data_IF_216894464331
#
_entry.id   IF_216894464331
#
_cell.length_a   1.000
_cell.length_b   1.000
_cell.length_c   1.000
_cell.angle_alpha   90.00
_cell.angle_beta   90.00
_cell.angle_gamma   90.00
#
_symmetry.space_group_name_H-M   'P 1'
#
loop_
_entity.id
_entity.type
_entity.pdbx_description
1 polymer ?
#
# COMPACT_ATOMS: atom_id res chain seq x y z
N UNK A 1 3.84 -5.56 7.37
CA UNK A 1 4.03 -6.79 6.07
C UNK A 1 4.76 -7.86 6.71
N UNK A 2 4.34 -8.77 6.49
CA UNK A 2 5.20 -9.85 6.81
C UNK A 2 6.37 -10.54 6.48
N UNK A 3 6.72 -9.87 5.18
CA UNK A 3 8.30 -9.84 4.74
C UNK A 3 9.09 -9.19 5.21
N UNK A 4 10.80 -9.61 5.19
CA UNK A 4 11.71 -8.45 5.70
C UNK A 4 11.73 -7.51 5.22
N UNK A 5 11.80 -7.45 3.74
CA UNK A 5 12.26 -6.36 2.96
C UNK A 5 10.94 -4.81 3.35
N UNK A 6 9.93 -5.40 3.32
CA UNK A 6 8.40 -4.30 4.02
C UNK A 6 8.07 -3.80 2.49
N UNK A 7 8.74 -4.26 1.80
CA UNK A 7 8.57 -2.93 0.38
C UNK A 7 6.96 -4.09 -0.91
N UNK A 8 6.46 -5.23 0.09
CA UNK A 8 4.96 -5.56 0.13
C UNK A 8 4.05 -5.48 0.87
N UNK A 9 3.33 -3.72 0.43
CA UNK A 9 2.82 -3.26 1.49
C UNK A 9 1.80 -4.17 2.03
N UNK A 10 0.86 -4.03 3.24
CA UNK A 10 -0.47 -4.52 3.59
C UNK A 10 -0.95 -3.40 3.69
N UNK A 11 -1.40 -2.65 4.19
CA UNK A 11 -2.38 -1.16 4.09
C UNK A 11 -1.69 -0.26 3.43
N UNK A 12 -1.86 0.77 2.86
CA UNK A 12 -1.66 2.04 2.34
C UNK A 12 -2.76 2.94 3.20
N UNK A 13 -3.55 2.55 4.03
CA UNK A 13 -4.32 2.93 4.83
C UNK A 13 -3.98 3.23 5.96
N UNK A 14 -3.14 2.17 6.76
CA UNK A 14 -2.85 2.34 8.37
C UNK A 14 -1.74 2.31 8.47
N UNK A 15 -0.95 2.14 9.37
CA UNK A 15 0.56 2.00 9.84
C UNK A 15 -0.15 0.53 10.47
N UNK A 16 1.35 -0.46 9.73
CA UNK A 16 0.97 -1.54 10.48
C UNK A 16 1.14 -1.54 12.07
N UNK A 17 0.73 -2.23 12.92
CA UNK A 17 0.29 -2.38 13.85
C UNK A 17 1.33 -2.83 14.79
N UNK A 18 2.06 -3.84 14.33
CA UNK A 18 3.41 -4.52 15.02
C UNK A 18 4.06 -3.54 15.03
N UNK A 19 4.72 -2.14 14.26
CA UNK A 19 5.48 -1.00 14.44
C UNK A 19 5.00 0.05 15.04
N UNK A 20 3.73 0.23 15.46
CA UNK A 20 2.70 0.97 16.29
C UNK A 20 2.05 0.20 17.30
N UNK A 21 0.79 0.81 17.14
CA UNK A 21 0.08 0.08 18.35
C UNK A 21 -0.87 -1.20 18.11
N UNK A 22 -0.70 -2.34 19.14
CA UNK A 22 -1.45 -3.15 19.25
C UNK A 22 -2.27 -3.33 20.05
N UNK A 23 -4.11 -3.33 20.10
CA UNK A 23 -4.85 -2.91 21.74
C UNK A 23 -5.58 -4.48 21.47
N UNK A 24 -5.32 -4.89 20.42
CA UNK A 24 -6.08 -6.50 19.92
C UNK A 24 -5.37 -7.49 20.23
N UNK A 25 -5.20 -8.21 20.88
CA UNK A 25 -3.70 -9.54 20.32
C UNK A 25 -4.18 -10.88 21.14
N UNK A 26 -4.90 -11.13 20.24
CA UNK A 26 -6.18 -12.45 20.45
C UNK A 26 -5.99 -13.31 19.41
N UNK A 27 -5.80 -14.78 19.55
CA UNK A 27 -5.69 -15.90 18.52
C UNK A 27 -4.17 -16.95 18.70
N UNK A 28 -4.31 -17.95 17.98
CA UNK A 28 -2.97 -18.60 18.30
C UNK A 28 -2.17 -17.98 17.39
N UNK A 29 -1.06 -18.29 18.11
CA UNK A 29 0.35 -17.90 17.56
C UNK A 29 0.28 -19.04 16.39
N UNK A 30 1.39 -19.05 15.74
CA UNK A 30 1.91 -19.72 14.85
C UNK A 30 2.44 -21.64 15.35
N UNK A 31 1.88 -22.29 14.47
CA UNK A 31 2.26 -23.68 14.94
C UNK A 31 3.56 -23.82 14.81
N UNK A 32 4.24 -24.83 15.69
CA UNK A 32 5.33 -25.57 16.18
C UNK A 32 5.84 -25.71 14.05
N UNK A 33 6.95 -25.26 14.02
CA UNK A 33 7.36 -25.87 12.76
C UNK A 33 7.32 -25.26 11.33
N UNK A 34 6.29 -24.53 11.60
CA UNK A 34 5.50 -23.39 10.36
C UNK A 34 6.21 -21.88 9.82
N UNK A 35 6.67 -21.41 8.94
CA UNK A 35 7.52 -20.55 9.29
C UNK A 35 6.83 -19.27 8.49
N UNK A 36 5.50 -19.35 8.02
CA UNK A 36 4.39 -19.02 7.36
C UNK A 36 3.57 -17.54 8.06
N UNK A 37 3.79 -16.62 8.89
CA UNK A 37 2.65 -15.81 9.93
C UNK A 37 1.41 -15.47 8.85
N UNK A 38 1.46 -15.52 7.82
CA UNK A 38 0.20 -15.17 7.73
C UNK A 38 -1.11 -15.89 7.40
N UNK A 39 -0.21 -17.63 8.44
CA UNK A 39 -1.48 -18.31 8.72
C UNK A 39 -1.75 -18.65 10.07
N UNK A 40 -1.21 -17.61 10.90
CA UNK A 40 -1.30 -17.68 12.83
C UNK A 40 -2.86 -16.10 13.00
N UNK A 41 -3.59 -16.90 13.68
CA UNK A 41 -4.39 -16.16 13.66
C UNK A 41 -4.29 -15.08 14.41
N UNK A 42 -3.43 -15.19 15.36
CA UNK A 42 -2.80 -13.57 16.21
C UNK A 42 -2.37 -12.59 14.97
N UNK A 43 -1.31 -13.08 13.82
CA UNK A 43 -1.14 -12.55 12.89
C UNK A 43 -1.97 -11.65 12.33
N UNK A 44 -3.16 -12.38 11.81
CA UNK A 44 -4.60 -12.30 11.37
C UNK A 44 -5.32 -11.22 11.80
N UNK A 45 -5.45 -11.15 13.18
CA UNK A 45 -6.13 -10.45 14.21
C UNK A 45 -5.22 -8.71 13.90
N UNK A 46 -4.29 -9.08 14.29
CA UNK A 46 -3.45 -7.40 14.44
C UNK A 46 -3.08 -6.29 13.26
N UNK A 47 -3.65 -7.52 11.84
CA UNK A 47 -3.61 -6.88 10.56
C UNK A 47 -4.76 -6.47 10.10
N UNK A 48 -5.48 -6.99 10.29
CA UNK A 48 -7.32 -6.90 10.39
C UNK A 48 -8.20 -6.23 11.28
N UNK A 49 -8.26 -6.45 12.32
CA UNK A 49 -8.70 -5.69 13.34
C UNK A 49 -8.94 -4.13 13.56
N UNK A 50 -9.92 -3.76 13.47
CA UNK A 50 -10.16 -1.97 12.42
C UNK A 50 -9.44 -1.50 13.64
N UNK A 51 -9.84 -1.55 15.63
CA UNK A 51 -9.18 -1.51 16.23
C UNK A 51 -7.64 -1.00 16.52
N UNK A 52 -7.23 -2.31 16.23
CA UNK A 52 -5.52 -1.81 15.85
C UNK A 52 -4.71 -1.32 14.71
N UNK A 53 -5.93 -0.97 14.13
CA UNK A 53 -5.32 -0.13 12.45
C UNK A 53 -5.68 1.47 13.09
N UNK A 54 -6.93 1.28 13.79
CA UNK A 54 -7.11 2.80 14.40
C UNK A 54 -5.81 3.53 15.17
N UNK A 55 -5.60 2.47 16.14
CA UNK A 55 -4.70 2.61 16.98
C UNK A 55 -3.23 3.09 16.94
N UNK A 56 -3.14 2.33 15.73
CA UNK A 56 -1.79 2.57 15.11
C UNK A 56 -1.72 3.57 13.91
N UNK A 57 -2.73 4.11 13.71
CA UNK A 57 -2.93 5.63 12.92
C UNK A 57 -3.07 6.42 14.11
N UNK A 58 -3.58 6.67 15.11
CA UNK A 58 -3.70 7.56 16.05
C UNK A 58 -2.43 7.57 16.65
N UNK A 59 -1.42 6.31 16.86
CA UNK A 59 -0.29 6.62 17.60
C UNK A 59 0.32 6.85 17.11
N UNK A 60 0.69 6.88 15.12
CA UNK A 60 1.34 7.41 14.41
C UNK A 60 1.60 8.89 14.39
N UNK A 61 0.35 9.50 14.57
CA UNK A 61 -0.08 10.90 14.83
C UNK A 61 0.48 11.51 15.65
N UNK A 62 0.64 11.15 17.12
CA UNK A 62 1.40 11.25 17.75
C UNK A 62 2.87 11.65 17.80
N UNK A 63 3.46 9.99 17.38
CA UNK A 63 4.65 10.19 17.14
C UNK A 63 5.51 10.97 15.97
N UNK A 64 4.58 11.74 14.80
CA UNK A 64 5.04 12.88 14.03
C UNK A 64 5.08 14.50 14.75
N UNK A 65 4.36 14.68 15.92
CA UNK A 65 4.01 15.30 16.37
C UNK A 65 5.21 15.87 17.16
N UNK A 66 5.77 14.41 17.77
CA UNK A 66 6.74 14.09 19.07
C UNK A 66 8.33 14.56 17.87
N UNK A 67 8.25 13.90 16.56
CA UNK A 67 9.01 14.40 15.84
C UNK A 67 9.32 15.53 15.35
N UNK A 68 8.30 16.25 15.34
CA UNK A 68 8.14 17.72 14.75
C UNK A 68 8.70 18.87 15.54
N UNK A 69 8.24 18.18 17.33
CA UNK A 69 8.56 19.10 18.54
C UNK A 69 10.37 18.82 18.70
N UNK A 70 11.23 17.47 18.30
CA UNK A 70 12.23 17.59 18.03
C UNK A 70 13.49 18.36 16.98
N UNK A 71 12.01 18.87 15.96
CA UNK A 71 12.66 19.63 15.11
C UNK A 71 13.12 18.76 13.68
N UNK A 72 12.80 17.52 13.47
CA UNK A 72 12.66 16.85 12.77
C UNK A 72 11.49 16.16 11.87
N UNK A 73 12.21 15.79 10.71
CA UNK A 73 10.85 15.68 9.53
C UNK A 73 10.94 14.29 8.93
N UNK A 74 9.67 13.87 8.79
CA UNK A 74 9.03 12.44 8.25
C UNK A 74 9.10 12.22 7.26
N UNK A 75 9.62 10.99 6.42
CA UNK A 75 9.03 11.00 4.66
C UNK A 75 8.84 9.48 4.92
N UNK A 76 7.69 9.42 4.37
CA UNK A 76 7.21 8.18 4.20
C UNK A 76 7.39 7.59 2.47
N UNK A 77 7.46 6.33 3.05
CA UNK A 77 8.11 5.03 1.47
C UNK A 77 6.80 5.18 0.88
N UNK A 78 6.29 5.40 -0.17
CA UNK A 78 5.46 5.17 -1.49
C UNK A 78 5.73 3.86 -2.66
N UNK A 79 5.49 3.24 -1.90
CA UNK A 79 5.43 1.56 -2.91
C UNK A 79 4.23 1.73 -3.34
N UNK A 80 3.58 2.64 -4.36
CA UNK A 80 2.21 2.40 -5.10
C UNK A 80 2.83 1.29 -6.58
N UNK A 81 3.84 0.73 -6.85
CA UNK A 81 3.87 0.38 -8.41
C UNK A 81 3.37 -1.06 -8.19
N UNK A 82 3.26 -1.68 -6.86
CA UNK A 82 2.60 -3.19 -6.38
C UNK A 82 2.83 -2.82 -4.93
N UNK A 83 1.57 -3.97 -4.16
CA UNK A 83 1.59 -4.35 -3.03
C UNK A 83 1.67 -5.28 -2.72
N UNK A 84 1.59 -5.75 -1.63
CA UNK A 84 2.00 -7.72 -1.24
C UNK A 84 0.45 -8.27 -1.68
N UNK A 85 0.69 -9.52 -1.52
CA UNK A 85 0.06 -10.17 -2.11
C UNK A 85 -1.08 -10.43 -0.97
N UNK A 86 -0.94 -10.53 0.09
CA UNK A 86 -1.82 -10.34 1.35
C UNK A 86 -2.57 -8.88 1.47
N UNK A 87 -2.65 -8.18 0.99
CA UNK A 87 -3.25 -6.66 0.66
C UNK A 87 -4.60 -6.88 0.39
N UNK A 88 -5.23 -6.35 1.32
CA UNK A 88 -6.86 -6.63 0.89
C UNK A 88 -7.62 -6.53 -0.32
N UNK A 89 -7.03 -5.80 -1.20
CA UNK A 89 -7.39 -5.61 -2.44
C UNK A 89 -7.06 -6.90 -3.38
N UNK A 90 -6.19 -7.90 -3.23
CA UNK A 90 -6.17 -8.94 -3.92
C UNK A 90 -6.40 -10.34 -2.56
N UNK A 91 -5.70 -10.18 -1.21
CA UNK A 91 -6.15 -10.90 0.14
C UNK A 91 -5.67 -12.39 -0.92
N UNK A 92 -4.74 -12.62 -1.40
CA UNK A 92 -4.19 -14.33 -1.62
C UNK A 92 -3.83 -15.30 -0.78
N UNK A 93 -3.68 -14.56 0.43
CA UNK A 93 -3.64 -15.48 1.78
C UNK A 93 -5.22 -15.76 2.29
N UNK A 94 -5.76 -15.12 1.91
CA UNK A 94 -7.57 -15.18 2.48
C UNK A 94 -6.92 -14.56 4.02
N UNK A 95 -6.41 -13.50 4.70
CA UNK A 95 -6.47 -12.99 5.34
C UNK A 95 -8.20 -12.09 5.84
N UNK A 96 -8.33 -11.49 4.90
CA UNK A 96 -9.71 -10.48 4.85
C UNK A 96 -11.05 -11.54 5.00
N UNK A 97 -11.31 -12.62 4.38
CA UNK A 97 -12.22 -13.80 3.57
C UNK A 97 -12.72 -13.66 4.83
N UNK A 98 -12.37 -13.97 5.99
CA UNK A 98 -13.52 -14.56 7.41
C UNK A 98 -13.81 -12.98 8.50
N UNK A 99 -12.81 -11.96 7.50
CA UNK A 99 -13.13 -11.01 8.58
C UNK A 99 -14.28 -10.00 8.36
N UNK A 100 -15.39 -9.81 9.21
CA UNK A 100 -16.49 -8.84 9.08
C UNK A 100 -16.17 -7.58 8.56
N UNK A 101 -16.96 -6.86 7.77
CA UNK A 101 -16.31 -5.85 7.09
C UNK A 101 -15.50 -5.51 5.79
N UNK A 102 -14.81 -6.30 5.68
CA UNK A 102 -14.28 -6.41 4.37
C UNK A 102 -14.88 -7.24 3.05
N UNK A 103 -14.80 -6.34 1.96
CA UNK A 103 -14.96 -7.03 0.66
C UNK A 103 -14.40 -7.91 0.36
N UNK A 104 -14.41 -9.15 -0.40
CA UNK A 104 -13.46 -10.02 -1.54
C UNK A 104 -12.32 -9.51 -1.92
N UNK A 105 -11.57 -9.91 -1.74
CA UNK A 105 -9.97 -9.90 -2.30
C UNK A 105 -10.04 -10.07 -4.09
N UNK A 106 -9.32 -9.31 -4.57
CA UNK A 106 -9.61 -9.78 -6.25
C UNK A 106 -9.22 -11.20 -6.38
N UNK A 107 -8.08 -11.79 -5.47
CA UNK A 107 -7.70 -13.13 -5.97
C UNK A 107 -8.94 -13.93 -5.79
N UNK A 108 -9.47 -13.94 -4.92
CA UNK A 108 -10.94 -14.73 -4.10
C UNK A 108 -11.80 -14.84 -4.69
N UNK A 109 -12.59 -13.56 -5.64
CA UNK A 109 -13.60 -13.47 -6.59
C UNK A 109 -13.28 -12.35 -7.59
N UNK A 110 -14.26 -13.12 -8.92
CA UNK A 110 -14.23 -12.23 -10.25
C UNK A 110 -15.22 -11.06 -9.48
N UNK A 111 -16.32 -10.72 -8.95
CA UNK A 111 -16.89 -9.56 -8.47
C UNK A 111 -16.45 -8.85 -7.37
N UNK A 112 -15.34 -8.85 -7.08
CA UNK A 112 -14.15 -7.86 -6.28
C UNK A 112 -14.45 -6.62 -6.72
N UNK A 113 -14.55 -5.46 -5.99
CA UNK A 113 -14.56 -4.37 -5.91
C UNK A 113 -12.85 -3.66 -6.74
N UNK A 114 -11.74 -4.51 -6.13
CA UNK A 114 -10.93 -4.12 -6.89
C UNK A 114 -10.01 -5.52 -7.78
N UNK A 115 -11.04 -6.03 -8.25
CA UNK A 115 -10.48 -6.61 -9.54
C UNK A 115 -10.10 -6.07 -10.41
N UNK A 116 -10.43 -4.47 -11.14
CA UNK A 116 -9.73 -3.97 -11.88
C UNK A 116 -8.26 -3.27 -11.48
N UNK A 117 -7.86 -3.34 -10.00
CA UNK A 117 -6.74 -3.39 -9.84
C UNK A 117 -5.68 -3.77 -10.03
N UNK A 118 -5.81 -5.14 -10.28
CA UNK A 118 -4.93 -5.92 -11.33
C UNK A 118 -5.33 -6.22 -12.16
N UNK A 119 -3.93 -6.94 -13.47
CA UNK A 119 -4.34 -7.69 -14.55
C UNK A 119 -4.20 -8.48 -14.39
N UNK A 120 -5.49 -9.44 -14.69
CA UNK A 120 -5.64 -10.79 -14.71
C UNK A 120 -5.70 -11.38 -16.11
N UNK A 121 -4.58 -12.46 -16.44
CA UNK A 121 -4.52 -13.15 -17.93
C UNK A 121 -5.54 -13.92 -17.98
N UNK A 122 -6.40 -14.88 -17.43
CA UNK A 122 -7.50 -15.57 -17.38
C UNK A 122 -8.31 -15.18 -16.44
N UNK A 123 -9.84 -14.94 -17.40
CA UNK A 123 -10.84 -14.03 -16.67
C UNK A 123 -11.54 -15.47 -16.07
N UNK A 124 -11.40 -16.63 -16.32
CA UNK A 124 -12.03 -18.02 -15.91
C UNK A 124 -11.69 -18.48 -15.06
N UNK A 125 -10.57 -18.23 -14.84
CA UNK A 125 -9.77 -18.80 -13.17
C UNK A 125 -10.06 -18.38 -11.66
N UNK A 126 -11.90 -17.93 -11.81
CA UNK A 126 -11.79 -17.61 -10.28
C UNK A 126 -12.67 -18.95 -9.85
N UNK A 127 -13.20 -19.06 -8.73
CA UNK A 127 -12.42 -18.54 -7.77
C UNK A 127 -10.96 -18.51 -7.61
N UNK A 128 -9.79 -18.37 -6.50
CA UNK A 128 -8.67 -18.72 -6.61
C UNK A 128 -8.00 -17.84 -7.23
N UNK A 129 -8.20 -16.73 -8.23
CA UNK A 129 -7.09 -16.98 -9.19
C UNK A 129 -5.78 -15.90 -9.88
N UNK A 130 -5.31 -17.12 -9.57
CA UNK A 130 -3.41 -16.32 -9.61
C UNK A 130 -3.05 -16.10 -11.11
N UNK A 131 -3.77 -15.74 -11.83
CA UNK A 131 -3.16 -15.32 -13.13
C UNK A 131 -2.94 -13.72 -13.45
N UNK A 132 -2.82 -13.01 -12.12
CA UNK A 132 -2.54 -11.29 -12.08
C UNK A 132 -1.08 -11.25 -12.79
N UNK A 133 -0.79 -9.86 -13.23
CA UNK A 133 0.61 -10.07 -12.85
C UNK A 133 1.22 -9.56 -11.54
N UNK A 134 2.62 -9.98 -11.69
CA UNK A 134 3.36 -9.68 -10.78
C UNK A 134 4.92 -8.59 -10.92
N UNK A 135 5.27 -7.58 -10.45
CA UNK A 135 6.11 -6.82 -10.93
C UNK A 135 6.97 -7.63 -10.75
N UNK A 136 7.97 -7.28 -12.02
CA UNK A 136 8.95 -8.72 -12.44
C UNK A 136 8.76 -10.11 -12.27
N UNK A 137 7.39 -10.40 -12.28
CA UNK A 137 6.97 -11.49 -12.56
C UNK A 137 6.85 -12.21 -10.60
N UNK A 138 7.22 -11.45 -9.81
CA UNK A 138 6.84 -11.97 -8.33
C UNK A 138 5.27 -11.70 -8.13
N UNK A 139 5.12 -12.93 -7.85
CA UNK A 139 4.02 -13.09 -6.93
C UNK A 139 3.51 -12.52 -6.07
N UNK A 140 4.42 -12.38 -5.18
CA UNK A 140 4.43 -11.84 -3.59
C UNK A 140 3.90 -9.91 -3.66
N UNK A 141 4.65 -9.72 -5.23
CA UNK A 141 4.44 -8.43 -5.65
C UNK A 141 3.36 -8.14 -6.48
N UNK A 142 2.19 -8.22 -6.77
CA UNK A 142 1.55 -7.73 -7.37
C UNK A 142 1.14 -6.91 -8.18
N UNK A 143 1.67 -6.01 -9.21
CA UNK A 143 1.79 -5.18 -9.83
C UNK A 143 0.30 -4.30 -10.15
N UNK A 144 0.28 -3.33 -9.47
CA UNK A 144 -1.50 -1.86 -9.94
C UNK A 144 -1.70 -1.73 -11.34
N UNK A 145 -2.21 -2.10 -11.49
CA UNK A 145 -2.76 -2.03 -12.71
C UNK A 145 -3.94 -0.34 -13.23
N UNK A 146 -3.16 0.52 -12.89
CA UNK A 146 -3.44 1.92 -13.20
C UNK A 146 -4.28 2.30 -14.41
N UNK A 147 -3.58 2.21 -15.05
CA UNK A 147 -4.07 2.37 -16.80
C UNK A 147 -5.61 1.32 -16.87
N UNK A 148 -5.82 0.10 -16.36
CA UNK A 148 -7.24 -0.26 -16.17
C UNK A 148 -8.27 0.22 -15.11
N UNK A 149 -7.43 1.21 -13.98
CA UNK A 149 -8.64 1.36 -13.17
C UNK A 149 -8.48 2.85 -12.67
N UNK A 150 -9.68 3.78 -12.71
CA UNK A 150 -9.32 5.13 -12.20
C UNK A 150 -9.59 5.24 -10.75
N UNK A 151 -10.32 3.95 -10.59
CA UNK A 151 -10.56 3.95 -9.25
C UNK A 151 -9.63 4.09 -8.66
N UNK A 152 -8.62 3.05 -9.01
CA UNK A 152 -6.94 2.44 -8.41
C UNK A 152 -6.12 4.39 -8.34
N UNK A 153 -6.39 4.69 -9.70
CA UNK A 153 -5.58 6.13 -9.76
C UNK A 153 -6.24 7.42 -8.64
N UNK A 154 -7.69 7.18 -8.10
CA UNK A 154 -7.86 8.32 -7.47
C UNK A 154 -7.65 8.02 -5.70
N UNK A 155 -7.73 6.58 -5.35
CA UNK A 155 -7.31 5.62 -4.36
C UNK A 155 -6.35 6.15 -3.69
N UNK A 156 -5.07 6.05 -5.26
CA UNK A 156 -3.49 6.19 -4.65
C UNK A 156 -3.47 7.73 -4.40
N UNK A 157 -3.71 8.65 -5.38
CA UNK A 157 -4.08 9.98 -5.04
C UNK A 157 -4.61 10.56 -3.68
N UNK A 158 -5.64 10.53 -2.98
CA UNK A 158 -6.35 10.18 -1.98
C UNK A 158 -5.37 9.85 -0.90
N UNK A 159 -4.67 8.27 -0.92
CA UNK A 159 -3.45 8.04 0.15
C UNK A 159 -2.66 9.29 0.45
N UNK A 160 -2.26 9.91 -1.21
CA UNK A 160 -0.76 10.90 -1.02
C UNK A 160 -1.45 12.08 -0.17
N UNK A 161 -3.00 12.44 -0.47
CA UNK A 161 -3.10 13.33 0.60
C UNK A 161 -3.55 13.30 1.98
N UNK A 162 -4.00 12.12 1.93
CA UNK A 162 -4.22 11.76 3.21
C UNK A 162 -2.87 11.94 4.50
N UNK A 163 -1.66 11.76 4.14
CA UNK A 163 -0.71 10.70 4.95
C UNK A 163 -0.12 12.62 5.40
N UNK A 164 -0.16 13.46 3.80
CA UNK A 164 0.32 15.10 4.56
C UNK A 164 -0.45 15.97 5.21
N UNK A 165 -1.75 15.51 5.51
CA UNK A 165 -3.29 16.32 5.97
C UNK A 165 -2.94 16.10 7.15
N UNK A 166 -3.43 17.10 8.08
CA UNK A 166 -4.45 16.44 9.48
C UNK A 166 -4.75 15.00 9.98
N UNK A 167 -4.83 14.68 10.23
CA UNK A 167 -3.55 14.51 11.95
C UNK A 167 -2.58 13.85 11.86
N UNK A 168 -1.84 13.70 10.67
CA UNK A 168 -0.39 13.15 10.34
C UNK A 168 0.85 14.06 9.97
N UNK A 169 0.14 14.74 8.74
CA UNK A 169 0.80 15.90 8.66
C UNK A 169 2.47 15.35 8.42
N UNK A 170 2.65 14.46 7.38
CA UNK A 170 4.13 13.88 7.13
C UNK A 170 4.54 15.07 6.30
N UNK A 171 5.87 15.10 6.18
CA UNK A 171 6.58 15.90 5.14
C UNK A 171 7.04 15.72 3.98
N UNK A 172 7.11 14.63 3.72
CA UNK A 172 7.27 14.18 2.32
C UNK A 172 6.83 12.72 2.02
N UNK A 173 6.85 12.28 0.76
CA UNK A 173 6.90 11.27 0.23
C UNK A 173 8.34 10.63 -0.63
N UNK A 174 8.97 9.39 -0.32
CA UNK A 174 10.16 9.09 -1.15
C UNK A 174 9.13 8.04 -2.10
N UNK A 175 9.14 7.83 -3.39
CA UNK A 175 8.41 6.89 -4.27
C UNK A 175 9.31 5.83 -4.99
N UNK A 176 9.00 4.82 -4.38
CA UNK A 176 9.46 3.62 -4.79
C UNK A 176 9.16 3.17 -6.30
N UNK A 177 10.83 2.65 -6.76
CA UNK A 177 10.24 1.94 -8.20
C UNK A 177 9.51 3.21 -9.13
N UNK A 178 9.57 4.79 -9.08
CA UNK A 178 8.21 5.31 -9.22
C UNK A 178 8.69 5.50 -11.21
N UNK A 179 9.43 5.23 -11.94
CA UNK A 179 9.28 5.07 -13.26
C UNK A 179 8.91 3.73 -13.90
N UNK A 180 8.48 2.53 -13.05
CA UNK A 180 7.72 1.63 -13.40
C UNK A 180 6.27 1.26 -12.84
N UNK A 181 5.41 2.75 -12.72
CA UNK A 181 4.20 2.77 -12.12
C UNK A 181 3.36 1.84 -12.87
N UNK A 182 3.54 2.77 -14.21
CA UNK A 182 2.41 2.32 -15.40
C UNK A 182 3.17 1.37 -16.83
N UNK A 183 2.31 1.93 -17.70
CA UNK A 183 3.41 0.45 -18.60
C UNK A 183 4.02 1.65 -19.90
N UNK A 184 3.76 3.02 -19.97
CA UNK A 184 4.68 3.73 -20.36
C UNK A 184 5.28 5.07 -19.76
N UNK A 185 6.48 5.71 -20.18
CA UNK A 185 6.86 6.97 -19.19
C UNK A 185 6.14 7.94 -19.70
N UNK A 186 5.19 8.14 -20.66
CA UNK A 186 4.31 9.03 -20.90
C UNK A 186 3.17 8.90 -19.41
N UNK A 187 2.75 7.83 -19.07
CA UNK A 187 1.55 7.69 -18.37
C UNK A 187 2.26 7.76 -17.03
N UNK A 188 3.04 7.29 -16.75
CA UNK A 188 4.19 7.72 -15.77
C UNK A 188 4.51 8.83 -15.13
N UNK A 189 4.42 10.10 -16.08
CA UNK A 189 4.94 11.74 -15.97
C UNK A 189 3.50 11.92 -15.56
N UNK A 190 2.27 11.34 -16.39
CA UNK A 190 0.91 12.28 -16.88
C UNK A 190 0.66 12.16 -14.97
N UNK A 191 0.44 10.49 -14.25
CA UNK A 191 0.19 10.04 -12.90
C UNK A 191 1.33 11.39 -11.91
N UNK A 192 2.49 11.26 -11.83
CA UNK A 192 3.00 11.95 -11.20
C UNK A 192 3.01 13.65 -11.10
N UNK A 193 2.55 14.08 -12.25
CA UNK A 193 2.27 15.47 -12.22
C UNK A 193 1.14 15.88 -11.47
N UNK A 194 0.12 14.73 -11.72
CA UNK A 194 -1.17 14.97 -10.80
C UNK A 194 -0.60 14.60 -9.46
N UNK A 195 -0.66 13.40 -8.77
CA UNK A 195 0.23 13.38 -7.47
C UNK A 195 1.18 14.45 -7.13
N UNK A 196 1.71 14.79 -7.41
CA UNK A 196 2.39 15.82 -7.16
C UNK A 196 1.62 17.14 -6.83
N UNK A 197 0.59 17.55 -8.03
CA UNK A 197 0.03 18.47 -7.95
C UNK A 197 -1.31 18.16 -6.67
N UNK A 198 -2.07 16.94 -6.80
CA UNK A 198 -2.60 16.81 -5.36
C UNK A 198 -1.96 17.40 -4.05
N UNK A 199 -0.63 16.64 -3.44
CA UNK A 199 0.23 16.37 -2.25
C UNK A 199 0.88 18.07 -2.49
N UNK A 200 1.14 18.69 -3.36
CA UNK A 200 1.66 20.26 -2.90
C UNK A 200 0.13 21.27 -2.86
N UNK A 201 -0.85 21.05 -3.16
CA UNK A 201 -2.05 22.00 -3.06
C UNK A 201 -2.37 21.66 -1.23
N UNK A 202 -1.89 20.62 -0.61
CA UNK A 202 -2.51 20.82 0.24
C UNK A 202 -1.53 21.22 1.33
N UNK A 203 -0.20 20.74 1.29
CA UNK A 203 0.90 21.33 1.63
C UNK A 203 2.05 21.23 0.74
N UNK A 204 2.75 22.32 0.47
CA UNK A 204 3.06 23.13 -0.26
C UNK A 204 4.83 22.92 -0.16
N UNK A 205 5.14 22.63 0.94
CA UNK A 205 6.66 22.20 1.56
C UNK A 205 6.77 20.62 1.50
N UNK A 206 5.77 19.87 0.99
CA UNK A 206 6.02 18.22 1.08
C UNK A 206 7.45 18.07 0.54
N UNK A 207 8.03 17.17 0.78
CA UNK A 207 9.31 16.97 -0.31
C UNK A 207 8.42 15.61 -0.98
N UNK A 208 8.99 15.99 -2.34
CA UNK A 208 8.65 14.31 -3.05
C UNK A 208 9.59 14.00 -3.98
N UNK A 209 10.43 12.67 -3.20
CA UNK A 209 11.91 11.97 -3.78
C UNK A 209 11.14 10.68 -4.09
N UNK A 210 11.57 11.22 -5.42
CA UNK A 210 11.54 9.66 -6.74
C UNK A 210 12.53 8.64 -6.47
N UNK A 211 12.58 7.64 -6.64
CA UNK A 211 13.92 6.58 -6.81
C UNK A 211 13.66 6.02 -8.21
N UNK A 212 14.82 6.52 -8.79
CA UNK A 212 15.38 6.42 -10.05
C UNK A 212 16.76 5.91 -10.53
N UNK A 213 16.94 4.56 -11.15
CA UNK A 213 18.33 4.30 -11.74
C UNK A 213 19.03 4.68 -12.73
N UNK A 214 18.11 5.67 -13.43
CA UNK A 214 18.84 5.78 -15.02
C UNK A 214 18.85 7.55 -14.98
N UNK A 215 19.41 8.04 -16.00
CA UNK A 215 19.43 9.50 -16.10
C UNK A 215 18.34 9.87 -15.62
N UNK A 216 17.94 10.87 -14.55
CA UNK A 216 16.76 11.26 -14.25
C UNK A 216 16.23 13.06 -14.93
N UNK A 217 16.98 13.16 -15.51
CA UNK A 217 16.76 14.27 -17.20
C UNK A 217 15.24 14.61 -17.17
N UNK A 218 14.83 13.31 -17.54
CA UNK A 218 13.03 13.21 -18.18
C UNK A 218 12.13 13.64 -16.88
N UNK A 219 12.38 13.14 -15.97
CA UNK A 219 11.99 13.27 -14.49
C UNK A 219 11.71 14.60 -13.94
N UNK A 220 13.14 15.35 -14.48
CA UNK A 220 13.05 16.54 -13.02
C UNK A 220 12.10 17.81 -14.20
N UNK A 221 11.32 17.75 -14.45
CA UNK A 221 10.86 18.95 -15.56
C UNK A 221 8.97 18.98 -15.14
N UNK A 222 8.97 18.94 -13.76
CA UNK A 222 8.18 19.50 -12.94
C UNK A 222 7.45 17.90 -12.50
N UNK A 223 7.32 16.79 -12.53
CA UNK A 223 6.96 15.76 -12.38
C UNK A 223 6.53 15.48 -10.78
#
# INVERSE_FOLDING_TARGET
SPSNHKYDCQDYDYIDPHVSNIVVDEGAVLPEGCKDNTQAARYITRVTDKRNLEASNAYFAKFVEEVHAHGMKIILDGVFNHCGSFHKWLDREKLYEQQGGYAPGAYVSGESPYRDFFAFQNQEAWPDNGSYEGWWGFETLPKLNYEGSQELWNYVLDIGRKWVSPPYNVDGWRLDVAADLGYSNEYNHMFWKEFRKQVKNVNPDVLILAEHYGDPGEWLQGD
#
